data_IF_984968729885
#
_entry.id   IF_984968729885
#
_cell.length_a   1.000
_cell.length_b   1.000
_cell.length_c   1.000
_cell.angle_alpha   90.00
_cell.angle_beta   90.00
_cell.angle_gamma   90.00
#
_symmetry.space_group_name_H-M   'P 1'
#
loop_
_entity.id
_entity.type
_entity.pdbx_description
1 polymer ?
#
# COMPACT_ATOMS: atom_id res chain seq x y z
N UNK A 1 5.77 31.81 -38.49
CA UNK A 1 6.13 30.73 -38.13
C UNK A 1 6.41 29.83 -38.76
N UNK A 2 7.99 28.81 -38.30
CA UNK A 2 8.56 28.14 -39.42
C UNK A 2 7.77 27.18 -39.21
N UNK A 3 8.09 26.09 -40.12
CA UNK A 3 7.38 24.95 -40.76
C UNK A 3 7.73 24.25 -39.03
N UNK A 4 9.14 24.15 -38.78
CA UNK A 4 8.81 22.98 -37.52
C UNK A 4 8.42 23.79 -36.00
N UNK A 5 8.22 25.17 -35.89
CA UNK A 5 7.29 25.33 -34.85
C UNK A 5 6.06 24.90 -35.22
N UNK A 6 5.05 24.86 -36.73
CA UNK A 6 3.98 24.15 -36.91
C UNK A 6 3.92 23.07 -36.25
N UNK A 7 5.00 22.16 -36.82
CA UNK A 7 4.89 20.85 -36.43
C UNK A 7 4.48 20.41 -34.85
N UNK A 8 5.67 21.46 -34.64
CA UNK A 8 5.82 21.28 -32.77
C UNK A 8 4.50 21.45 -32.16
N UNK A 9 4.02 22.76 -32.62
CA UNK A 9 2.72 23.53 -32.28
C UNK A 9 1.33 21.92 -32.09
N UNK A 10 1.28 21.20 -33.38
CA UNK A 10 0.38 20.28 -34.15
C UNK A 10 0.93 18.93 -33.05
N UNK A 11 1.73 18.54 -32.69
CA UNK A 11 2.40 17.37 -31.61
C UNK A 11 1.65 17.87 -30.82
N UNK A 12 1.84 19.33 -30.18
CA UNK A 12 1.80 19.59 -28.78
C UNK A 12 0.41 19.32 -28.56
N UNK A 13 -0.34 19.70 -29.40
CA UNK A 13 -2.18 19.84 -29.65
C UNK A 13 -2.81 18.29 -29.74
N UNK A 14 -2.06 17.70 -30.65
CA UNK A 14 -2.49 15.86 -29.92
C UNK A 14 -1.68 15.35 -29.11
N UNK A 15 -0.71 15.36 -28.21
CA UNK A 15 -0.54 15.29 -27.28
C UNK A 15 -1.52 15.55 -26.25
N UNK A 16 -2.09 16.88 -26.07
CA UNK A 16 -2.76 17.25 -24.98
C UNK A 16 -4.55 16.86 -25.26
N UNK A 17 -4.40 16.95 -26.81
CA UNK A 17 -6.02 15.78 -27.53
C UNK A 17 -5.98 14.32 -26.79
N UNK A 18 -4.85 13.68 -26.83
CA UNK A 18 -5.19 12.64 -26.79
C UNK A 18 -4.59 12.09 -25.00
N UNK A 19 -4.52 13.00 -24.30
CA UNK A 19 -4.07 12.90 -22.76
C UNK A 19 -5.04 12.77 -22.20
N UNK A 20 -6.00 14.23 -22.88
CA UNK A 20 -7.30 14.48 -22.30
C UNK A 20 -7.96 13.23 -22.83
N UNK A 21 -8.51 12.92 -23.89
CA UNK A 21 -9.44 11.42 -24.27
C UNK A 21 -8.89 10.54 -23.05
N UNK A 22 -7.63 10.23 -23.10
CA UNK A 22 -7.21 8.98 -21.99
C UNK A 22 -7.57 9.26 -20.57
N UNK A 23 -7.49 10.68 -20.09
CA UNK A 23 -7.52 11.05 -18.98
C UNK A 23 -9.08 11.20 -18.85
N UNK A 24 -10.14 11.23 -19.88
CA UNK A 24 -11.59 11.48 -20.02
C UNK A 24 -12.28 9.92 -20.31
N UNK A 25 -11.49 9.23 -20.69
CA UNK A 25 -11.57 7.24 -20.98
C UNK A 25 -11.51 6.66 -19.60
N UNK A 26 -10.07 6.86 -18.91
CA UNK A 26 -10.17 6.63 -17.54
C UNK A 26 -11.30 7.17 -16.67
N UNK A 27 -11.76 8.27 -16.34
CA UNK A 27 -12.79 8.77 -15.52
C UNK A 27 -14.05 8.32 -15.66
N UNK A 28 -14.00 8.07 -17.05
CA UNK A 28 -15.51 7.67 -17.93
C UNK A 28 -15.75 5.80 -17.23
N UNK A 29 -14.47 4.95 -17.09
CA UNK A 29 -14.17 4.10 -16.58
C UNK A 29 -14.53 3.70 -15.23
N UNK A 30 -13.89 4.80 -14.72
CA UNK A 30 -14.24 4.76 -12.77
C UNK A 30 -15.81 4.81 -12.73
N UNK A 31 -16.29 6.38 -13.58
CA UNK A 31 -17.80 6.46 -13.30
C UNK A 31 -18.58 5.38 -13.83
N UNK A 32 -18.50 4.62 -14.63
CA UNK A 32 -19.15 3.49 -14.39
C UNK A 32 -19.18 2.17 -14.31
N UNK A 33 -17.86 2.58 -13.33
CA UNK A 33 -17.75 1.60 -11.98
C UNK A 33 -18.89 1.64 -10.54
N UNK A 34 -18.69 3.29 -10.94
CA UNK A 34 -19.27 3.71 -9.28
C UNK A 34 -20.42 4.20 -9.89
N UNK A 35 -21.43 4.14 -11.03
CA UNK A 35 -22.77 4.12 -11.59
C UNK A 35 -23.60 2.51 -11.64
N UNK A 36 -22.61 1.37 -11.63
CA UNK A 36 -23.01 -0.11 -11.44
C UNK A 36 -22.96 0.08 -9.65
N UNK A 37 -22.53 0.51 -9.14
CA UNK A 37 -22.55 0.44 -7.73
C UNK A 37 -23.24 1.19 -7.12
N UNK A 38 -23.80 2.78 -7.48
CA UNK A 38 -24.78 3.05 -6.91
C UNK A 38 -26.39 2.54 -7.36
N UNK A 39 -25.81 1.95 -8.83
CA UNK A 39 -27.44 1.46 -9.29
C UNK A 39 -27.52 -0.07 -8.45
N UNK A 40 -26.63 -0.69 -8.00
CA UNK A 40 -26.56 -1.75 -6.69
C UNK A 40 -27.34 -1.29 -5.46
N UNK A 41 -26.53 -0.51 -5.02
CA UNK A 41 -26.89 0.32 -3.56
C UNK A 41 -28.49 0.63 -3.90
N UNK A 42 -28.54 1.45 -4.98
CA UNK A 42 -30.27 1.89 -5.16
C UNK A 42 -31.51 0.81 -5.22
N UNK A 43 -31.03 -0.15 -5.86
CA UNK A 43 -31.43 -1.21 -6.13
C UNK A 43 -31.75 -2.16 -4.28
N UNK A 44 -30.74 -2.68 -3.61
CA UNK A 44 -30.63 -2.68 -2.24
C UNK A 44 -31.55 -1.88 -1.42
N UNK A 45 -30.98 -0.87 -2.09
CA UNK A 45 -32.56 0.47 -1.05
C UNK A 45 -33.79 0.51 -1.42
N UNK A 46 -34.03 0.51 -2.75
CA UNK A 46 -35.69 -0.16 -3.31
C UNK A 46 -36.20 -1.52 -2.55
N UNK A 47 -35.60 -2.09 -2.41
CA UNK A 47 -35.92 -3.45 -2.60
C UNK A 47 -36.11 -3.60 -1.07
N UNK A 48 -35.84 -2.95 0.05
CA UNK A 48 -37.08 -2.84 1.27
C UNK A 48 -36.63 -4.02 2.19
N UNK A 49 -35.47 -4.53 2.18
CA UNK A 49 -35.22 -5.89 3.04
C UNK A 49 -35.14 -5.65 4.32
N UNK A 50 -36.04 -5.35 4.73
CA UNK A 50 -36.79 -6.20 6.68
C UNK A 50 -37.72 -7.25 6.47
N UNK A 51 -36.54 -8.33 7.55
CA UNK A 51 -37.55 -9.48 7.70
C UNK A 51 -38.75 -9.71 7.87
N UNK A 52 -38.87 -10.80 6.39
CA UNK A 52 -39.94 -11.33 6.60
C UNK A 52 -40.08 -12.30 4.99
N UNK A 53 -40.09 -13.50 5.67
CA UNK A 53 -39.87 -14.50 4.80
C UNK A 53 -41.96 -14.79 4.36
N UNK A 54 -41.93 -14.57 2.70
CA UNK A 54 -43.05 -15.21 2.35
C UNK A 54 -42.80 -15.52 0.66
N UNK A 55 -43.02 -16.39 -0.04
CA UNK A 55 -43.31 -16.35 -1.47
C UNK A 55 -42.57 -15.22 -2.72
N UNK A 56 -41.59 -15.15 -2.60
CA UNK A 56 -40.97 -15.07 -4.26
C UNK A 56 -40.34 -15.98 -5.14
N UNK A 57 -41.25 -16.55 -5.85
CA UNK A 57 -40.33 -18.06 -6.60
C UNK A 57 -38.93 -17.93 -6.61
N UNK A 58 -38.59 -19.60 -6.62
CA UNK A 58 -37.46 -19.86 -6.32
C UNK A 58 -36.07 -19.73 -7.76
N UNK A 59 -36.89 -18.89 -8.59
CA UNK A 59 -35.66 -18.29 -9.09
C UNK A 59 -35.68 -16.75 -9.27
N UNK A 60 -36.18 -16.28 -8.32
CA UNK A 60 -36.32 -14.88 -7.49
C UNK A 60 -35.03 -14.98 -6.60
N UNK A 61 -34.99 -16.11 -5.65
CA UNK A 61 -34.51 -16.29 -4.65
C UNK A 61 -32.73 -16.50 -5.61
N UNK A 62 -33.16 -17.61 -6.05
CA UNK A 62 -31.61 -17.93 -6.85
C UNK A 62 -30.96 -16.41 -7.72
N UNK A 63 -31.79 -15.47 -8.30
CA UNK A 63 -30.82 -14.31 -8.91
C UNK A 63 -30.57 -13.47 -7.68
N UNK A 64 -31.54 -13.46 -6.94
CA UNK A 64 -30.73 -12.36 -5.37
C UNK A 64 -29.56 -13.09 -5.17
N UNK A 65 -29.41 -14.31 -4.64
CA UNK A 65 -28.03 -14.95 -4.25
C UNK A 65 -27.15 -15.06 -5.04
N UNK A 66 -27.29 -15.30 -6.31
CA UNK A 66 -26.35 -14.79 -7.27
C UNK A 66 -25.84 -13.30 -7.37
N UNK A 67 -26.55 -12.31 -6.98
CA UNK A 67 -26.74 -10.87 -6.79
C UNK A 67 -26.13 -10.48 -5.92
N UNK A 68 -25.98 -11.12 -4.82
CA UNK A 68 -25.50 -10.88 -3.23
C UNK A 68 -23.83 -11.69 -3.36
N UNK A 69 -23.82 -12.83 -4.13
CA UNK A 69 -22.63 -13.56 -4.37
C UNK A 69 -21.61 -12.54 -4.83
N UNK A 70 -21.87 -11.90 -5.85
CA UNK A 70 -21.55 -11.39 -7.12
C UNK A 70 -20.84 -9.73 -6.70
N UNK A 71 -21.93 -9.32 -5.52
CA UNK A 71 -21.84 -7.90 -4.86
C UNK A 71 -20.52 -7.90 -3.90
N UNK A 72 -21.13 -9.32 -2.93
CA UNK A 72 -19.44 -9.57 -1.94
C UNK A 72 -18.62 -9.83 -2.90
N UNK A 73 -18.52 -10.73 -3.95
CA UNK A 73 -17.14 -11.04 -4.77
C UNK A 73 -16.15 -10.02 -4.44
N UNK A 74 -17.04 -8.84 -5.99
CA UNK A 74 -16.45 -7.34 -6.44
C UNK A 74 -16.02 -6.63 -5.18
N UNK A 75 -16.59 -6.19 -3.56
CA UNK A 75 -16.11 -6.12 -2.58
C UNK A 75 -15.36 -6.53 -2.07
N UNK A 76 -15.30 -8.04 -2.30
CA UNK A 76 -13.58 -9.11 -1.74
C UNK A 76 -12.95 -8.93 -2.82
N UNK A 77 -13.09 -8.77 -3.91
CA UNK A 77 -11.91 -8.10 -4.95
C UNK A 77 -11.40 -6.95 -5.05
N UNK A 78 -12.05 -6.20 -4.57
CA UNK A 78 -11.77 -4.41 -4.72
C UNK A 78 -11.31 -4.32 -3.42
N UNK A 79 -11.28 -5.10 -2.15
CA UNK A 79 -10.61 -5.15 -1.15
C UNK A 79 -9.53 -5.64 -1.24
N UNK A 80 -9.18 -6.49 -2.42
CA UNK A 80 -8.10 -7.82 -2.63
C UNK A 80 -7.13 -6.66 -3.37
N UNK A 81 -8.00 -5.82 -4.29
CA UNK A 81 -6.66 -4.96 -5.24
C UNK A 81 -6.48 -3.63 -4.59
N UNK A 82 -7.14 -3.38 -3.52
CA UNK A 82 -6.71 -1.97 -2.91
C UNK A 82 -5.49 -2.19 -1.52
N UNK A 83 -5.73 -3.83 -1.46
CA UNK A 83 -4.82 -4.24 -0.45
C UNK A 83 -3.33 -4.40 -1.50
N UNK A 84 -3.46 -5.45 -2.32
CA UNK A 84 -1.99 -5.53 -3.59
C UNK A 84 -1.78 -4.38 -4.12
N UNK A 85 -2.50 -3.41 -4.53
CA UNK A 85 -2.11 -2.19 -5.10
C UNK A 85 -1.13 -1.36 -4.46
N UNK A 86 -0.60 -1.56 -3.10
CA UNK A 86 -0.24 -0.78 -2.26
C UNK A 86 1.28 -1.87 -1.60
N UNK A 87 0.91 -3.27 -1.77
CA UNK A 87 2.03 -4.15 -1.71
C UNK A 87 2.64 -4.64 -2.91
N UNK A 88 3.85 -3.60 -3.32
CA UNK A 88 4.71 -4.08 -4.00
C UNK A 88 5.72 -4.66 -3.07
N UNK A 89 6.25 -5.97 -3.52
CA UNK A 89 7.78 -6.16 -2.51
C UNK A 89 8.78 -5.53 -2.24
N UNK A 90 9.05 -4.76 -1.62
CA UNK A 90 10.01 -3.91 -1.34
C UNK A 90 11.32 -4.99 -1.74
N UNK A 91 11.85 -4.53 -2.50
CA UNK A 91 13.20 -5.34 -3.29
C UNK A 91 14.13 -5.21 -1.55
N UNK A 92 14.47 -6.18 -1.13
CA UNK A 92 15.66 -5.97 0.37
C UNK A 92 16.52 -4.67 0.20
N UNK A 93 17.36 -3.92 -1.29
CA UNK A 93 17.85 -3.19 -1.26
C UNK A 93 17.13 -1.86 -1.81
N UNK A 94 16.11 -1.79 -1.97
CA UNK A 94 14.80 -0.36 -2.45
C UNK A 94 14.67 0.35 -0.71
N UNK A 95 15.53 -0.34 0.09
CA UNK A 95 14.73 0.58 1.52
C UNK A 95 15.36 1.66 1.72
N UNK A 96 16.37 2.19 1.24
CA UNK A 96 17.60 3.55 0.87
C UNK A 96 17.16 4.38 -0.25
N UNK A 97 16.02 4.15 -1.04
CA UNK A 97 15.68 4.75 -2.19
C UNK A 97 15.05 6.07 -2.48
N UNK A 98 15.31 7.11 -2.89
CA UNK A 98 14.96 8.68 -2.97
C UNK A 98 12.61 8.04 -2.87
N UNK A 99 12.42 7.38 -3.76
CA UNK A 99 11.11 6.94 -3.04
C UNK A 99 10.89 6.15 -2.10
N UNK A 100 11.26 5.40 -1.28
CA UNK A 100 11.11 4.57 -0.07
C UNK A 100 11.59 5.70 0.84
N UNK A 101 12.07 6.91 1.13
CA UNK A 101 13.15 7.86 1.84
C UNK A 101 11.71 9.25 1.73
N UNK A 102 11.06 9.09 0.33
CA UNK A 102 9.93 10.34 0.37
C UNK A 102 8.45 9.44 0.69
N UNK A 103 8.59 8.18 0.25
CA UNK A 103 6.87 7.63 0.82
C UNK A 103 7.22 7.55 2.94
N UNK A 104 8.45 7.18 3.39
CA UNK A 104 8.26 6.81 4.64
C UNK A 104 8.07 8.81 5.34
N UNK A 105 8.50 9.90 4.50
CA UNK A 105 8.27 11.36 5.13
C UNK A 105 6.67 11.33 5.53
N UNK A 106 6.13 10.89 3.56
CA UNK A 106 4.87 11.49 3.27
C UNK A 106 3.62 10.55 4.85
N UNK A 107 4.45 9.46 5.59
CA UNK A 107 3.70 8.89 5.97
C UNK A 107 3.43 9.82 7.46
N UNK A 108 4.93 10.05 8.29
CA UNK A 108 5.12 10.29 9.23
C UNK A 108 4.39 12.10 8.80
N UNK A 109 4.76 12.75 7.67
CA UNK A 109 3.68 14.19 7.85
C UNK A 109 2.40 13.97 8.32
N UNK A 110 1.64 12.54 7.76
CA UNK A 110 0.42 12.63 7.84
C UNK A 110 -0.21 12.37 9.36
N UNK A 111 0.92 12.05 10.26
CA UNK A 111 0.31 11.26 11.94
C UNK A 111 1.31 12.96 12.48
N UNK A 112 1.17 14.12 11.97
CA UNK A 112 1.74 15.51 12.82
C UNK A 112 0.83 16.19 13.00
N UNK A 113 0.30 16.32 13.89
CA UNK A 113 -1.25 16.97 14.74
C UNK A 113 -0.97 18.25 14.56
N UNK A 114 -1.75 19.29 13.70
CA UNK A 114 -1.22 21.01 13.83
C UNK A 114 -2.34 21.50 14.80
N UNK A 115 -1.96 22.03 15.92
CA UNK A 115 -2.99 23.10 16.40
C UNK A 115 -2.71 24.05 15.72
N UNK A 116 -4.14 24.61 14.99
CA UNK A 116 -4.32 25.67 14.41
C UNK A 116 -4.19 27.22 15.47
N UNK A 117 -4.60 27.12 16.81
CA UNK A 117 -4.93 28.01 17.78
C UNK A 117 -3.41 28.54 18.07
N UNK A 118 -2.90 27.45 18.46
CA UNK A 118 -1.16 28.02 19.07
C UNK A 118 -0.72 28.47 17.82
N UNK A 119 -0.81 27.86 16.78
CA UNK A 119 -0.13 28.91 15.39
C UNK A 119 -0.27 30.21 15.25
N UNK A 120 -1.86 30.52 15.08
CA UNK A 120 -2.64 31.87 15.15
C UNK A 120 -2.00 32.73 16.15
N UNK A 121 -1.74 32.14 17.68
CA UNK A 121 -1.54 33.46 18.33
C UNK A 121 0.43 33.20 18.42
N UNK A 122 1.04 32.34 17.96
CA UNK A 122 2.53 32.99 17.71
C UNK A 122 2.41 33.38 16.28
N UNK A 123 1.25 33.36 15.76
CA UNK A 123 1.50 34.87 14.64
C UNK A 123 0.88 35.99 14.97
N UNK A 124 0.54 36.26 15.59
CA UNK A 124 0.20 37.35 16.32
C UNK A 124 1.35 38.23 16.80
N UNK A 125 1.65 37.31 17.83
CA UNK A 125 2.59 37.71 19.01
C UNK A 125 4.29 38.23 18.29
N UNK A 126 4.60 37.38 17.48
CA UNK A 126 5.72 37.45 16.61
C UNK A 126 5.54 38.37 14.85
N UNK A 127 6.46 39.86 15.09
CA UNK A 127 6.19 40.48 13.81
C UNK A 127 6.50 39.99 12.66
N UNK A 128 7.66 39.71 12.81
CA UNK A 128 8.49 38.80 11.96
C UNK A 128 7.92 37.10 11.75
N UNK A 129 7.07 36.87 11.86
CA UNK A 129 6.79 35.22 11.90
C UNK A 129 6.70 35.17 10.78
N UNK A 130 6.63 35.67 9.32
CA UNK A 130 7.12 35.18 7.39
C UNK A 130 8.70 35.55 7.41
N UNK A 131 9.36 34.58 8.41
CA UNK A 131 10.68 35.10 8.07
C UNK A 131 11.74 34.58 6.84
N UNK A 132 12.22 35.58 6.06
CA UNK A 132 13.46 34.74 4.74
C UNK A 132 14.22 34.42 5.07
N UNK A 133 14.50 33.71 4.38
CA UNK A 133 16.12 32.94 4.37
C UNK A 133 17.58 34.14 4.81
N UNK A 134 17.33 35.80 4.94
CA UNK A 134 18.54 35.73 5.07
C UNK A 134 17.93 36.71 6.96
N UNK A 135 17.07 36.37 7.74
CA UNK A 135 16.61 36.42 8.96
C UNK A 135 17.61 35.95 10.07
N UNK A 136 17.85 37.07 10.84
CA UNK A 136 19.03 36.79 11.81
C UNK A 136 18.37 36.23 12.63
N UNK A 137 17.06 36.25 13.25
CA UNK A 137 16.70 35.70 14.22
C UNK A 137 16.17 33.83 14.41
N UNK A 138 17.70 33.49 14.92
CA UNK A 138 17.32 31.86 15.20
C UNK A 138 17.85 31.62 16.54
N UNK A 139 17.41 30.48 16.85
CA UNK A 139 17.59 30.13 18.10
C UNK A 139 17.03 30.39 19.42
N UNK A 140 15.25 30.62 19.51
CA UNK A 140 14.47 30.48 20.25
C UNK A 140 14.37 29.04 21.08
N UNK A 141 14.45 29.30 22.15
CA UNK A 141 13.74 27.79 22.66
C UNK A 141 12.46 27.41 22.53
N UNK A 142 12.41 26.15 22.11
CA UNK A 142 11.07 25.16 21.48
C UNK A 142 10.33 24.89 22.58
N UNK A 143 8.87 24.68 22.74
CA UNK A 143 8.20 24.54 24.14
C UNK A 143 7.73 22.89 23.60
N UNK A 144 7.96 22.39 22.56
CA UNK A 144 7.33 21.50 22.08
C UNK A 144 8.23 20.10 21.93
N UNK A 145 9.29 20.27 22.34
CA UNK A 145 10.77 19.18 22.40
C UNK A 145 9.74 17.64 23.11
N UNK A 146 9.29 17.80 24.01
CA UNK A 146 8.34 16.54 24.58
C UNK A 146 7.57 15.55 23.03
N UNK A 147 6.73 16.36 22.22
CA UNK A 147 6.35 15.82 20.95
C UNK A 147 7.19 15.50 20.31
N UNK A 148 8.29 15.69 20.00
CA UNK A 148 9.49 15.06 19.32
C UNK A 148 9.74 14.05 20.15
N UNK A 149 10.50 13.96 21.12
CA UNK A 149 10.75 12.57 21.56
C UNK A 149 9.80 11.85 21.91
N UNK A 150 8.67 11.33 21.65
CA UNK A 150 7.44 10.70 21.53
C UNK A 150 7.76 10.53 20.44
N UNK A 151 7.11 11.12 19.16
CA UNK A 151 7.66 10.41 17.87
C UNK A 151 9.20 9.25 17.55
N UNK A 152 10.40 10.11 18.23
CA UNK A 152 11.30 9.57 18.30
C UNK A 152 11.13 7.71 18.45
N UNK A 153 10.61 8.20 19.93
CA UNK A 153 10.61 6.79 20.59
C UNK A 153 9.88 5.60 19.35
N UNK A 154 8.28 6.22 19.13
CA UNK A 154 7.51 5.31 18.26
C UNK A 154 8.80 5.20 17.22
N UNK A 155 9.43 5.97 16.16
CA UNK A 155 10.06 5.38 14.93
C UNK A 155 11.30 4.52 15.80
N UNK A 156 11.69 3.89 16.96
CA UNK A 156 12.96 3.43 17.55
C UNK A 156 11.86 1.51 17.67
N UNK A 157 10.30 1.94 17.64
CA UNK A 157 9.60 0.80 18.39
C UNK A 157 9.35 0.40 17.18
N UNK A 158 8.85 1.03 16.05
CA UNK A 158 9.00 0.74 14.51
C UNK A 158 10.10 0.03 14.09
N UNK A 159 11.48 0.25 14.13
CA UNK A 159 12.13 0.02 13.54
C UNK A 159 12.93 -1.49 14.54
N UNK A 160 12.69 -1.61 15.87
CA UNK A 160 12.79 -2.94 16.57
C UNK A 160 11.43 -3.68 15.42
N UNK A 161 10.70 -3.58 15.59
CA UNK A 161 9.58 -4.32 14.96
C UNK A 161 10.06 -4.75 13.44
N UNK A 162 10.57 -3.69 12.39
CA UNK A 162 10.76 -4.28 11.41
C UNK A 162 11.75 -5.69 10.99
N UNK A 163 12.10 -6.19 11.78
CA UNK A 163 12.66 -7.55 11.38
C UNK A 163 12.07 -8.35 12.67
N UNK A 164 10.42 -9.22 11.88
CA UNK A 164 9.77 -10.29 12.58
C UNK A 164 10.82 -11.31 12.92
N UNK A 165 10.97 -12.19 13.82
CA UNK A 165 11.29 -13.18 14.56
C UNK A 165 10.15 -14.04 13.79
N UNK A 166 10.65 -15.73 12.63
CA UNK A 166 9.71 -16.33 12.45
C UNK A 166 9.60 -17.80 13.87
N UNK A 167 7.84 -18.03 13.65
CA UNK A 167 7.73 -18.96 15.12
C UNK A 167 8.77 -20.24 14.40
N UNK A 168 9.38 -20.79 15.57
CA UNK A 168 10.39 -22.24 15.62
C UNK A 168 8.97 -23.28 15.24
N UNK A 169 9.44 -24.12 14.56
CA UNK A 169 8.57 -25.69 14.06
C UNK A 169 9.07 -26.75 14.83
N UNK A 170 7.97 -27.31 15.62
CA UNK A 170 8.94 -28.27 16.54
C UNK A 170 8.90 -29.67 15.00
N UNK A 171 7.66 -29.85 14.78
CA UNK A 171 7.77 -30.64 13.85
C UNK A 171 8.90 -30.60 12.39
N UNK A 172 9.73 -29.72 12.44
CA UNK A 172 10.67 -29.12 11.54
C UNK A 172 11.83 -30.69 11.51
N UNK A 173 12.71 -31.28 10.70
CA UNK A 173 13.64 -31.97 11.11
C UNK A 173 14.59 -30.87 11.04
N UNK A 174 15.36 -31.75 12.34
CA UNK A 174 16.92 -30.43 13.07
C UNK A 174 17.83 -31.26 11.86
N UNK A 175 18.52 -29.99 11.11
CA UNK A 175 19.48 -30.16 10.11
C UNK A 175 20.72 -29.62 11.25
N UNK A 176 20.69 -28.88 11.98
CA UNK A 176 21.65 -28.42 13.04
C UNK A 176 21.74 -28.60 14.37
N UNK A 177 23.26 -28.26 14.70
CA UNK A 177 23.35 -28.61 16.43
C UNK A 177 23.17 -27.28 17.13
N UNK A 178 23.50 -26.18 16.85
CA UNK A 178 23.57 -24.90 17.15
C UNK A 178 22.91 -24.12 16.22
N UNK A 179 22.51 -22.67 17.55
CA UNK A 179 21.52 -21.73 16.45
C UNK A 179 22.37 -21.08 15.02
N UNK A 180 23.74 -20.85 15.25
CA UNK A 180 24.52 -20.10 14.37
C UNK A 180 24.56 -20.99 13.00
N UNK A 181 24.73 -22.87 13.13
CA UNK A 181 24.96 -23.01 12.07
C UNK A 181 23.10 -23.33 11.71
N UNK A 182 22.11 -23.41 12.33
CA UNK A 182 20.69 -22.80 11.90
C UNK A 182 20.76 -21.75 10.87
N UNK A 183 20.98 -20.67 11.04
CA UNK A 183 21.23 -19.43 11.03
C UNK A 183 21.74 -19.76 9.17
N UNK A 184 23.13 -20.33 9.57
CA UNK A 184 24.03 -20.71 8.63
C UNK A 184 23.43 -21.65 7.49
N UNK A 185 22.82 -22.55 7.73
CA UNK A 185 22.03 -23.69 6.66
C UNK A 185 20.71 -22.68 6.34
N UNK A 186 20.03 -22.14 7.11
CA UNK A 186 19.15 -21.04 6.31
C UNK A 186 19.75 -20.21 5.63
N UNK A 187 20.76 -19.54 5.43
CA UNK A 187 21.33 -19.00 4.61
C UNK A 187 21.52 -19.59 3.01
N UNK A 188 22.45 -20.75 3.14
CA UNK A 188 23.04 -21.40 2.53
C UNK A 188 21.48 -21.85 1.57
N UNK A 189 20.06 -22.00 2.08
CA UNK A 189 19.17 -22.82 1.54
C UNK A 189 18.27 -21.61 0.84
N UNK A 190 18.73 -20.39 1.30
CA UNK A 190 17.88 -19.28 0.69
C UNK A 190 18.66 -18.92 -1.03
N UNK A 191 20.21 -19.15 -0.74
CA UNK A 191 20.99 -18.89 -1.92
C UNK A 191 21.15 -20.30 -3.02
N UNK A 192 20.98 -21.12 -2.68
CA UNK A 192 21.11 -22.57 -3.58
C UNK A 192 19.95 -23.50 -3.62
N UNK A 193 18.83 -23.44 -2.50
CA UNK A 193 18.08 -24.13 -2.01
C UNK A 193 17.30 -24.75 -3.65
N UNK A 194 16.86 -23.53 -4.71
CA UNK A 194 16.42 -23.58 -5.37
C UNK A 194 17.04 -24.80 -6.88
N UNK A 195 18.70 -24.83 -6.32
CA UNK A 195 19.29 -25.66 -7.58
C UNK A 195 20.14 -26.92 -6.85
N UNK A 196 19.60 -26.90 -5.57
CA UNK A 196 19.97 -28.07 -4.56
C UNK A 196 18.54 -28.91 -5.05
N UNK A 197 17.30 -28.59 -5.40
CA UNK A 197 16.27 -29.27 -5.00
C UNK A 197 15.96 -30.90 -5.72
N UNK A 198 16.47 -31.47 -6.40
CA UNK A 198 16.58 -32.75 -7.20
C UNK A 198 17.52 -33.41 -6.02
N UNK A 199 18.58 -33.07 -5.71
CA UNK A 199 20.06 -33.77 -4.60
C UNK A 199 18.95 -33.90 -3.56
N UNK A 200 18.64 -32.71 -2.99
CA UNK A 200 17.43 -33.32 -1.76
C UNK A 200 16.17 -34.26 -1.68
N UNK A 201 15.68 -34.26 -3.12
CA UNK A 201 14.68 -35.40 -3.26
C UNK A 201 15.45 -36.36 -3.83
N UNK A 202 16.32 -36.57 -3.72
CA UNK A 202 17.13 -37.81 -3.66
C UNK A 202 17.94 -38.36 -2.78
N UNK A 203 18.12 -37.36 -2.22
CA UNK A 203 18.52 -37.81 -0.46
C UNK A 203 17.64 -38.66 0.48
N UNK A 204 16.21 -38.06 0.09
CA UNK A 204 14.88 -38.43 1.00
C UNK A 204 13.97 -39.84 0.16
N UNK A 205 14.74 -39.86 -1.32
CA UNK A 205 14.36 -41.18 -1.61
C UNK A 205 15.31 -42.15 -1.71
N UNK A 206 16.33 -42.00 -0.77
CA UNK A 206 17.44 -42.52 -0.40
C UNK A 206 18.24 -43.19 -2.08
N UNK A 207 18.90 -42.07 -2.50
CA UNK A 207 19.40 -42.17 -3.37
C UNK A 207 19.61 -42.60 -5.06
N UNK A 208 18.43 -43.22 -5.03
CA UNK A 208 17.83 -44.07 -6.44
C UNK A 208 17.45 -43.10 -7.54
N UNK A 209 17.92 -43.27 -8.87
CA UNK A 209 18.04 -42.46 -9.71
C UNK A 209 16.40 -43.00 -10.44
N UNK A 210 15.82 -41.72 -10.84
CA UNK A 210 14.15 -42.08 -11.60
C UNK A 210 14.75 -42.69 -12.52
N UNK A 211 13.90 -43.70 -12.69
CA UNK A 211 13.89 -44.47 -14.25
C UNK A 211 13.23 -43.68 -15.32
#
# INVERSE_FOLDING_TARGET
MTEKQKKLFELQLKIRTKLGRRISRRWLRRRRGWSLVARAEAYLRRSGWKTGKRRLGSCLIRMAWICQSLTCWIHRIWQKQNTRSGRRNLHHMAVFNQKTLYDAYKKRTKNIEVDMDAYNRAKETDPEFYREASSLQYGVAEPNIDRMVNELKERDEKRKAFSRRRKFNEDKDVDSINDRNEHFNKKIERAFGKYTLEIKNNLERGTALPD
#
